data_IF_379021436306
#
_entry.id   IF_379021436306
#
_cell.length_a   1.000
_cell.length_b   1.000
_cell.length_c   1.000
_cell.angle_alpha   90.00
_cell.angle_beta   90.00
_cell.angle_gamma   90.00
#
_symmetry.space_group_name_H-M   'P 1'
#
loop_
_entity.id
_entity.type
_entity.pdbx_description
1 polymer ?
#
# COMPACT_ATOMS: atom_id res chain seq x y z
N UNK A 1 20.44 23.45 20.87
CA UNK A 1 19.49 23.26 19.38
C UNK A 1 18.85 22.12 19.81
N UNK A 2 17.11 22.36 19.42
CA UNK A 2 16.79 20.96 19.96
C UNK A 2 16.49 20.09 18.62
N UNK A 3 17.23 18.96 19.29
CA UNK A 3 17.38 17.47 18.76
C UNK A 3 15.75 17.48 17.77
N UNK A 4 15.69 17.53 16.44
CA UNK A 4 14.77 17.39 15.58
C UNK A 4 14.45 15.92 15.83
N UNK A 5 13.19 15.29 15.78
CA UNK A 5 13.08 13.78 16.44
C UNK A 5 13.16 13.62 14.72
N UNK A 6 13.64 12.47 15.23
CA UNK A 6 13.70 11.50 13.55
C UNK A 6 12.07 11.06 13.39
N UNK A 7 11.78 10.90 11.87
CA UNK A 7 10.50 10.09 11.77
C UNK A 7 10.76 8.84 11.32
N UNK A 8 12.13 8.66 11.09
CA UNK A 8 12.58 7.32 10.56
C UNK A 8 12.69 6.54 11.14
N UNK A 9 12.24 5.26 11.30
CA UNK A 9 12.26 4.12 12.23
C UNK A 9 13.87 3.15 11.89
N UNK A 10 14.90 2.57 11.97
CA UNK A 10 15.80 1.54 11.31
C UNK A 10 15.04 0.16 12.13
N UNK A 11 15.26 -0.59 11.69
CA UNK A 11 14.98 -2.15 11.46
C UNK A 11 16.51 -3.14 11.99
N UNK A 12 16.89 -3.11 13.09
CA UNK A 12 18.00 -3.75 13.49
C UNK A 12 18.65 -5.38 13.03
N UNK A 13 16.55 -5.75 13.32
CA UNK A 13 16.44 -7.49 13.47
C UNK A 13 15.93 -7.89 12.07
N UNK A 14 15.50 -6.63 10.60
CA UNK A 14 15.46 -6.88 9.86
C UNK A 14 14.20 -7.83 9.39
N UNK A 15 13.00 -7.52 9.66
CA UNK A 15 11.98 -8.55 9.30
C UNK A 15 12.15 -8.70 8.10
N UNK A 16 11.24 -10.13 7.79
CA UNK A 16 11.55 -10.29 5.96
C UNK A 16 10.21 -10.78 5.90
N UNK A 17 10.22 -10.01 4.43
CA UNK A 17 8.94 -10.88 3.68
C UNK A 17 9.08 -12.29 3.47
N UNK A 18 8.28 -12.78 4.05
CA UNK A 18 8.44 -14.05 4.36
C UNK A 18 7.55 -14.53 3.18
N UNK A 19 6.22 -13.89 2.39
CA UNK A 19 5.08 -14.18 1.06
C UNK A 19 4.60 -13.22 0.75
N UNK A 20 3.96 -13.43 0.03
CA UNK A 20 2.60 -12.37 -0.44
C UNK A 20 1.56 -12.90 -1.05
N UNK A 21 0.68 -12.03 -1.57
CA UNK A 21 -0.65 -12.59 -2.76
C UNK A 21 -1.38 -10.88 -2.59
N UNK A 22 -2.07 -11.41 -3.96
CA UNK A 22 -2.78 -10.32 -4.27
C UNK A 22 -3.49 -10.78 -5.25
N UNK A 23 -4.88 -9.97 -4.91
CA UNK A 23 -6.38 -10.35 -6.60
C UNK A 23 -6.57 -8.90 -6.38
N UNK A 24 -7.04 -8.95 -8.23
CA UNK A 24 -7.48 -7.71 -8.34
C UNK A 24 -9.06 -7.95 -9.21
N UNK A 25 -9.32 -7.06 -9.62
CA UNK A 25 -10.83 -6.99 -10.74
C UNK A 25 -10.46 -7.19 -12.12
N UNK A 26 -11.62 -7.00 -12.96
CA UNK A 26 -11.11 -7.53 -14.31
C UNK A 26 -10.53 -6.16 -15.04
N UNK A 27 -10.97 -5.10 -14.60
CA UNK A 27 -10.38 -3.77 -15.26
C UNK A 27 -8.59 -3.74 -14.99
N UNK A 28 -8.37 -3.83 -13.60
CA UNK A 28 -7.13 -4.16 -13.39
C UNK A 28 -5.99 -5.16 -13.94
N UNK A 29 -6.84 -5.82 -13.79
CA UNK A 29 -6.59 -7.24 -14.86
C UNK A 29 -6.17 -7.37 -16.06
N UNK A 30 -6.78 -6.17 -16.81
CA UNK A 30 -6.42 -5.78 -18.55
C UNK A 30 -5.37 -5.31 -18.23
N UNK A 31 -5.05 -4.27 -17.05
CA UNK A 31 -3.62 -3.66 -17.40
C UNK A 31 -2.08 -5.06 -16.80
N UNK A 32 -1.07 -4.10 -16.98
CA UNK A 32 -0.14 -4.79 -16.60
C UNK A 32 0.20 -5.77 -14.78
N UNK A 33 -0.40 -5.11 -14.21
CA UNK A 33 -0.45 -6.11 -12.69
C UNK A 33 -1.38 -7.64 -13.62
N UNK A 34 -2.48 -7.23 -14.24
CA UNK A 34 -3.27 -8.86 -13.98
C UNK A 34 -1.88 -10.00 -14.49
N UNK A 35 -1.40 -10.03 -15.13
CA UNK A 35 -0.04 -10.95 -15.29
C UNK A 35 0.64 -11.48 -14.08
N UNK A 36 0.67 -10.67 -13.00
CA UNK A 36 1.14 -10.89 -11.67
C UNK A 36 0.20 -10.81 -9.98
N UNK A 37 -0.64 -10.70 -10.12
CA UNK A 37 -1.47 -11.40 -9.30
C UNK A 37 -2.13 -12.27 -9.20
N UNK A 38 -1.76 -13.39 -7.72
CA UNK A 38 -2.61 -14.57 -7.74
C UNK A 38 -3.75 -15.11 -8.10
N UNK A 39 -4.88 -13.81 -7.59
CA UNK A 39 -5.92 -14.45 -8.64
C UNK A 39 -6.67 -12.68 -9.63
N UNK A 40 -6.76 -12.99 -10.96
CA UNK A 40 -7.77 -12.05 -11.54
C UNK A 40 -9.08 -12.95 -11.05
N UNK A 41 -9.87 -12.29 -11.12
CA UNK A 41 -11.52 -11.89 -10.75
C UNK A 41 -12.03 -11.73 -12.03
N UNK A 42 -13.27 -12.98 -12.65
CA UNK A 42 -13.83 -12.71 -13.57
C UNK A 42 -15.08 -11.20 -13.44
N UNK A 43 -15.58 -10.72 -12.68
CA UNK A 43 -16.44 -9.80 -12.09
C UNK A 43 -15.87 -9.04 -10.67
N UNK A 44 -16.71 -7.92 -10.67
CA UNK A 44 -16.13 -7.46 -9.20
C UNK A 44 -17.22 -7.76 -7.92
N UNK A 45 -18.14 -8.48 -8.19
CA UNK A 45 -18.94 -8.96 -7.44
C UNK A 45 -18.25 -10.31 -6.53
N UNK A 46 -17.55 -11.10 -7.05
CA UNK A 46 -16.54 -12.03 -6.69
C UNK A 46 -17.63 -13.20 -6.08
N UNK A 47 -18.51 -13.31 -6.95
CA UNK A 47 -19.47 -14.10 -6.21
C UNK A 47 -20.80 -13.59 -4.98
N UNK A 48 -20.33 -12.80 -4.53
CA UNK A 48 -21.08 -11.82 -3.55
C UNK A 48 -22.23 -10.98 -3.81
N UNK A 49 -23.13 -11.12 -2.94
CA UNK A 49 -23.98 -10.13 -3.21
C UNK A 49 -24.13 -8.50 -3.13
N UNK A 50 -22.96 -8.42 -2.57
CA UNK A 50 -22.55 -6.74 -2.49
C UNK A 50 -21.44 -6.09 -2.55
N UNK A 51 -21.25 -5.24 -2.80
CA UNK A 51 -19.77 -4.36 -3.21
C UNK A 51 -18.71 -4.93 -1.92
N UNK A 52 -19.67 -4.58 -0.37
CA UNK A 52 -18.43 -4.83 0.72
C UNK A 52 -18.24 -6.00 0.97
N UNK A 53 -19.25 -7.11 0.98
CA UNK A 53 -18.81 -8.47 1.29
C UNK A 53 -17.98 -8.71 -0.37
N UNK A 54 -18.08 -8.11 -1.32
CA UNK A 54 -16.75 -8.66 -2.47
C UNK A 54 -15.40 -8.18 -1.92
N UNK A 55 -15.36 -6.79 -1.68
CA UNK A 55 -14.12 -6.47 -0.80
C UNK A 55 -13.48 -7.23 0.17
N UNK A 56 -14.63 -7.35 1.17
CA UNK A 56 -13.78 -8.19 2.22
C UNK A 56 -13.41 -9.21 1.98
N UNK A 57 -14.28 -10.04 0.63
CA UNK A 57 -13.98 -11.71 0.62
C UNK A 57 -12.38 -11.75 -0.47
N UNK A 58 -12.20 -10.28 -1.15
CA UNK A 58 -10.98 -10.39 -1.58
C UNK A 58 -9.53 -10.07 -0.87
N UNK A 59 -10.35 -9.31 -0.01
CA UNK A 59 -9.24 -8.69 1.48
C UNK A 59 -8.91 -10.48 2.30
N UNK A 60 -10.31 -11.28 2.40
CA UNK A 60 -9.40 -12.05 2.91
C UNK A 60 -9.12 -13.31 2.14
N UNK A 61 -9.04 -13.38 0.27
CA UNK A 61 -8.51 -14.17 0.23
C UNK A 61 -7.16 -14.09 -0.12
N UNK A 62 -6.82 -12.29 -0.14
CA UNK A 62 -5.29 -12.00 -0.45
C UNK A 62 -4.29 -12.41 1.38
N UNK A 63 -5.21 -12.71 2.18
CA UNK A 63 -4.67 -12.37 3.75
C UNK A 63 -4.90 -14.20 3.79
N UNK A 64 -5.11 -15.24 3.43
CA UNK A 64 -5.26 -17.07 3.50
C UNK A 64 -4.33 -17.04 1.63
N UNK A 65 -3.83 -16.71 1.00
CA UNK A 65 -3.32 -17.05 0.10
C UNK A 65 -1.47 -16.94 0.53
N UNK A 66 -1.45 -15.47 0.74
CA UNK A 66 -0.41 -14.83 1.47
C UNK A 66 0.13 -16.43 2.57
N UNK A 67 -0.56 -16.48 3.65
CA UNK A 67 -0.57 -17.48 4.30
C UNK A 67 -0.28 -19.06 4.30
N UNK A 68 -0.87 -19.49 2.71
CA UNK A 68 -0.62 -20.74 1.71
C UNK A 68 0.58 -20.45 1.07
N UNK A 69 1.31 -19.26 0.13
CA UNK A 69 2.46 -19.09 0.12
C UNK A 69 3.70 -19.26 0.82
N UNK A 70 3.34 -18.71 1.85
CA UNK A 70 4.34 -18.71 3.55
C UNK A 70 4.44 -20.00 4.03
N UNK A 71 3.76 -20.80 3.43
CA UNK A 71 3.38 -22.03 4.98
C UNK A 71 3.12 -21.67 6.12
N UNK A 72 2.89 -20.82 6.01
CA UNK A 72 2.16 -20.41 8.03
C UNK A 72 0.68 -20.53 7.77
N UNK A 73 0.35 -21.65 9.10
CA UNK A 73 -0.82 -21.49 9.13
C UNK A 73 -1.29 -20.69 10.03
N UNK A 74 -2.79 -20.64 10.15
CA UNK A 74 -3.58 -19.26 10.53
C UNK A 74 -3.07 -19.15 12.03
N UNK A 75 -3.38 -20.21 12.88
CA UNK A 75 -2.83 -20.49 14.49
C UNK A 75 -1.56 -20.30 14.41
N UNK A 76 -0.51 -19.75 13.49
CA UNK A 76 0.63 -19.91 13.63
C UNK A 76 1.27 -18.46 13.05
N UNK A 77 0.26 -17.76 13.07
CA UNK A 77 0.31 -16.00 12.61
C UNK A 77 0.33 -15.41 13.94
N UNK A 78 1.06 -14.43 14.43
CA UNK A 78 1.31 -13.82 15.72
C UNK A 78 0.32 -12.30 15.63
N UNK A 79 0.31 -12.08 13.94
CA UNK A 79 -0.77 -10.45 14.15
C UNK A 79 -1.05 -10.17 13.04
N UNK A 80 -2.59 -9.65 12.87
CA UNK A 80 -2.93 -9.49 11.35
C UNK A 80 -3.20 -7.63 11.80
N UNK A 81 -2.32 -6.89 11.24
CA UNK A 81 -2.43 -5.42 10.73
C UNK A 81 -3.36 -5.19 9.53
N UNK A 82 -4.43 -4.59 9.44
CA UNK A 82 -4.95 -4.83 8.28
C UNK A 82 -6.33 -3.18 8.86
N UNK A 83 -6.38 -2.18 7.39
CA UNK A 83 -7.45 -1.47 7.59
C UNK A 83 -7.97 -1.16 5.92
N UNK A 84 -8.58 -0.62 6.02
CA UNK A 84 -9.61 -0.04 4.15
C UNK A 84 -9.98 1.01 4.26
N UNK A 85 -10.64 1.51 2.90
CA UNK A 85 -11.26 2.89 3.09
C UNK A 85 -12.99 3.03 3.66
N UNK A 86 -13.25 2.23 4.02
CA UNK A 86 -14.88 2.28 4.67
C UNK A 86 -14.57 2.49 5.99
N UNK A 87 -15.81 3.38 6.23
CA UNK A 87 -16.52 3.58 7.92
C UNK A 87 -16.33 2.34 8.64
N UNK A 88 -15.13 2.77 9.80
CA UNK A 88 -14.60 1.81 10.46
C UNK A 88 -14.19 0.67 10.35
N UNK A 89 -13.57 0.73 8.85
CA UNK A 89 -12.67 -0.29 8.56
C UNK A 89 -13.47 -1.81 8.63
N UNK A 90 -14.40 -1.43 7.73
CA UNK A 90 -15.55 -2.56 7.97
C UNK A 90 -15.31 -3.98 7.23
N UNK A 91 -14.78 -3.77 6.05
CA UNK A 91 -14.14 -4.97 5.32
C UNK A 91 -12.54 -5.35 6.14
N UNK A 92 -11.57 -4.93 6.71
CA UNK A 92 -10.37 -5.11 7.42
C UNK A 92 -11.42 -6.03 8.79
N UNK A 93 -12.33 -5.13 9.52
CA UNK A 93 -12.79 -5.88 10.49
C UNK A 93 -13.62 -6.98 10.55
N UNK A 94 -14.11 -7.45 9.45
CA UNK A 94 -15.10 -8.81 8.90
C UNK A 94 -13.77 -9.72 8.90
N UNK A 95 -12.66 -9.46 8.04
CA UNK A 95 -12.02 -10.61 7.60
C UNK A 95 -11.54 -10.60 8.85
N UNK A 96 -11.13 -10.15 9.87
CA UNK A 96 -10.62 -10.51 11.02
C UNK A 96 -11.50 -11.04 11.97
N UNK A 97 -12.69 -10.78 11.98
CA UNK A 97 -13.83 -11.29 12.84
C UNK A 97 -13.55 -12.99 12.32
N UNK A 98 -13.37 -13.67 11.08
CA UNK A 98 -13.05 -14.63 10.43
C UNK A 98 -11.68 -15.18 10.90
N UNK A 99 -10.76 -14.89 11.30
CA UNK A 99 -9.70 -15.10 11.42
C UNK A 99 -9.20 -15.22 13.01
N UNK A 100 -8.86 -16.41 13.61
CA UNK A 100 -8.66 -16.21 14.58
C UNK A 100 -6.94 -15.93 15.21
N UNK A 101 -6.45 -15.01 15.33
CA UNK A 101 -5.58 -13.70 15.14
C UNK A 101 -5.72 -12.81 15.66
N UNK A 102 -4.53 -12.13 16.53
CA UNK A 102 -4.72 -10.65 17.46
C UNK A 102 -4.93 -9.89 16.46
N UNK A 103 -5.45 -8.93 16.19
CA UNK A 103 -5.56 -7.53 15.19
C UNK A 103 -5.47 -6.31 15.62
N UNK A 104 -4.66 -5.42 14.66
CA UNK A 104 -4.67 -4.25 15.36
C UNK A 104 -4.99 -3.65 13.48
N UNK A 105 -6.64 -2.88 13.66
CA UNK A 105 -6.97 -2.17 12.38
C UNK A 105 -6.49 -0.75 13.00
N UNK A 106 -6.10 -0.25 11.47
CA UNK A 106 -5.14 0.68 11.52
C UNK A 106 -6.30 1.77 10.17
N UNK A 107 -6.08 2.77 10.27
CA UNK A 107 -6.84 4.04 8.61
C UNK A 107 -5.83 4.76 8.51
N UNK A 108 -5.20 4.99 7.30
CA UNK A 108 -4.48 6.04 6.62
C UNK A 108 -4.96 5.51 5.28
N UNK A 109 -6.43 5.79 4.65
CA UNK A 109 -6.84 5.92 3.40
C UNK A 109 -6.13 5.03 2.87
N UNK A 110 -5.82 5.44 1.37
CA UNK A 110 -5.00 5.13 0.98
C UNK A 110 -3.62 4.37 1.19
N UNK A 111 -2.98 4.73 2.23
CA UNK A 111 -1.64 4.58 2.65
C UNK A 111 -1.67 3.80 3.83
N UNK A 112 -2.64 2.84 3.82
CA UNK A 112 -2.85 1.80 4.58
C UNK A 112 -2.08 0.63 4.66
N UNK A 113 -1.45 0.16 3.46
CA UNK A 113 -0.61 -0.65 3.24
C UNK A 113 0.75 -0.40 3.53
N UNK A 114 1.50 0.83 3.55
CA UNK A 114 2.64 1.16 4.18
C UNK A 114 2.22 1.12 6.00
N UNK A 115 1.09 1.89 6.35
CA UNK A 115 1.44 1.97 7.54
C UNK A 115 0.61 0.42 8.23
N UNK A 116 -0.09 -0.30 7.57
CA UNK A 116 0.31 -1.60 8.01
C UNK A 116 1.38 -2.42 8.24
N UNK A 117 2.86 -2.12 7.10
CA UNK A 117 3.67 -2.87 6.95
C UNK A 117 4.95 -2.22 7.62
N UNK A 118 4.66 -1.18 8.13
CA UNK A 118 5.19 -0.18 9.27
C UNK A 118 5.21 -0.67 10.72
N UNK A 119 3.77 -0.73 10.95
CA UNK A 119 3.22 -1.82 12.15
C UNK A 119 4.01 -2.87 11.99
N UNK A 120 3.38 -4.08 11.29
CA UNK A 120 3.86 -5.19 11.41
C UNK A 120 5.56 -5.42 11.77
N UNK A 121 6.46 -4.59 10.79
CA UNK A 121 7.76 -4.37 11.04
C UNK A 121 8.14 -4.06 12.10
N UNK A 122 7.48 -3.38 12.39
CA UNK A 122 7.67 -2.65 14.38
C UNK A 122 7.71 -3.84 15.21
N UNK A 123 7.11 -4.38 15.31
CA UNK A 123 6.05 -5.29 16.09
C UNK A 123 6.99 -6.92 15.94
N UNK A 124 7.17 -7.28 15.03
CA UNK A 124 8.68 -8.59 14.70
C UNK A 124 9.92 -8.27 15.53
N UNK A 125 10.45 -6.78 14.63
CA UNK A 125 11.44 -5.78 14.79
C UNK A 125 11.96 -5.85 16.42
N UNK A 126 11.13 -4.97 17.45
CA UNK A 126 10.59 -5.30 19.05
C UNK A 126 11.03 -6.57 19.71
N UNK A 127 10.32 -7.73 18.74
CA UNK A 127 10.46 -9.12 19.16
C UNK A 127 8.70 -9.61 19.72
N UNK A 128 8.19 -9.06 19.88
CA UNK A 128 6.84 -8.69 20.36
C UNK A 128 5.80 -9.95 19.55
N UNK A 129 6.25 -10.04 18.30
CA UNK A 129 5.82 -11.78 17.48
C UNK A 129 6.60 -11.62 16.67
N UNK A 130 6.91 -13.35 16.23
CA UNK A 130 7.50 -13.81 15.23
C UNK A 130 7.25 -13.92 13.93
N UNK A 131 5.69 -13.33 13.46
CA UNK A 131 4.76 -13.78 12.31
C UNK A 131 4.03 -12.30 12.26
N UNK A 132 3.78 -11.66 11.28
CA UNK A 132 2.87 -10.84 10.96
C UNK A 132 2.45 -10.59 10.00
N UNK A 133 1.04 -10.10 9.34
CA UNK A 133 0.59 -9.92 8.14
C UNK A 133 -0.03 -8.66 7.95
N UNK A 134 0.73 -7.71 7.04
CA UNK A 134 0.36 -6.60 6.40
C UNK A 134 -0.46 -6.36 5.28
N UNK A 135 -2.04 -6.37 5.25
CA UNK A 135 -2.75 -6.21 4.29
C UNK A 135 -4.00 -5.18 4.22
N UNK A 136 -4.30 -4.74 2.88
CA UNK A 136 -5.15 -3.62 3.08
C UNK A 136 -6.32 -4.28 1.51
N UNK A 137 -7.15 -3.60 1.28
CA UNK A 137 -8.10 -3.81 -0.30
C UNK A 137 -9.11 -2.46 -0.61
N UNK A 138 -9.47 -2.38 -1.69
CA UNK A 138 -10.55 -1.88 -2.12
C UNK A 138 -11.63 -2.09 -3.07
N UNK A 139 -12.47 -1.18 -2.89
CA UNK A 139 -13.10 -1.98 -4.09
C UNK A 139 -14.05 -0.44 -4.74
N UNK A 140 -14.07 -0.59 -6.32
CA UNK A 140 -14.26 0.54 -6.87
C UNK A 140 -15.70 1.43 -6.09
N UNK A 141 -16.75 0.35 -6.44
CA UNK A 141 -17.97 0.47 -5.73
C UNK A 141 -18.31 0.66 -4.69
N UNK A 142 -17.79 0.51 -3.80
CA UNK A 142 -18.27 0.58 -2.35
C UNK A 142 -17.51 1.96 -1.69
N UNK A 143 -16.24 2.29 -2.50
CA UNK A 143 -15.12 3.51 -1.93
C UNK A 143 -16.25 4.55 -2.95
N UNK A 144 -16.24 4.47 -3.96
CA UNK A 144 -17.14 5.85 -5.01
C UNK A 144 -18.15 6.44 -4.35
N UNK A 145 -18.95 5.26 -4.06
CA UNK A 145 -20.65 5.67 -3.39
C UNK A 145 -20.57 5.86 -2.19
N UNK A 146 -19.64 5.78 -1.37
CA UNK A 146 -19.12 6.24 0.46
C UNK A 146 -18.95 7.93 0.30
N UNK A 147 -17.68 7.83 -0.90
CA UNK A 147 -16.97 9.59 -0.81
C UNK A 147 -17.12 10.49 -1.93
N UNK A 148 -17.46 10.09 -3.12
CA UNK A 148 -17.64 10.63 -3.93
C UNK A 148 -19.26 10.81 -4.60
N UNK A 149 -19.89 10.07 -5.52
CA UNK A 149 -21.03 9.87 -5.81
C UNK A 149 -22.14 8.91 -5.33
N UNK A 150 -22.92 8.82 -5.51
CA UNK A 150 -24.51 8.07 -5.60
C UNK A 150 -23.60 7.13 -7.03
N UNK A 151 -23.72 5.88 -7.20
CA UNK A 151 -23.17 5.54 -8.69
C UNK A 151 -24.23 5.20 -9.67
N UNK A 152 -25.67 5.25 -9.31
CA UNK A 152 -27.01 5.44 -10.02
C UNK A 152 -26.74 6.72 -10.96
N UNK A 153 -26.23 7.87 -9.95
CA UNK A 153 -26.28 9.58 -10.98
C UNK A 153 -25.49 9.55 -12.29
N UNK A 154 -24.53 8.19 -12.48
CA UNK A 154 -23.99 8.01 -13.86
C UNK A 154 -23.16 9.55 -14.61
N UNK A 155 -22.46 10.39 -13.34
CA UNK A 155 -21.55 11.54 -13.62
C UNK A 155 -20.63 11.50 -14.43
N UNK A 156 -20.23 12.03 -15.25
CA UNK A 156 -18.99 12.24 -15.97
C UNK A 156 -17.97 12.70 -15.13
N UNK A 157 -16.77 11.43 -14.73
CA UNK A 157 -16.11 11.90 -14.35
C UNK A 157 -14.62 13.19 -14.56
N UNK A 158 -14.21 14.14 -14.07
CA UNK A 158 -13.76 15.05 -14.52
C UNK A 158 -11.83 14.74 -14.88
N UNK A 159 -11.26 15.11 -16.00
CA UNK A 159 -9.94 14.87 -15.98
C UNK A 159 -8.72 14.30 -15.29
N UNK A 160 -9.16 15.20 -13.84
CA UNK A 160 -7.74 14.98 -12.42
C UNK A 160 -8.54 13.96 -11.91
N UNK A 161 -9.24 13.48 -12.66
CA UNK A 161 -9.66 12.27 -11.01
C UNK A 161 -9.03 10.84 -11.59
N UNK A 162 -9.16 10.00 -10.39
CA UNK A 162 -8.44 9.25 -10.24
C UNK A 162 -9.49 7.60 -10.30
N UNK A 163 -9.26 6.16 -10.67
CA UNK A 163 -9.95 5.24 -10.37
C UNK A 163 -9.72 4.76 -9.31
N UNK A 164 -10.82 4.32 -8.32
CA UNK A 164 -10.73 3.39 -7.72
C UNK A 164 -10.26 1.96 -7.68
N UNK A 165 -9.03 1.71 -7.73
CA UNK A 165 -8.78 -0.15 -7.57
C UNK A 165 -9.84 -0.83 -7.02
N UNK A 166 -10.04 -2.34 -7.70
CA UNK A 166 -10.93 -3.12 -6.82
C UNK A 166 -9.88 -3.98 -6.94
N UNK A 167 -9.50 -4.47 -5.63
CA UNK A 167 -8.54 -5.59 -5.33
C UNK A 167 -7.70 -5.46 -4.07
N UNK A 168 -6.97 -6.23 -3.48
CA UNK A 168 -6.47 -6.27 -2.69
C UNK A 168 -4.85 -6.81 -2.14
N UNK A 169 -4.41 -6.64 -1.55
CA UNK A 169 -3.23 -7.20 -1.31
C UNK A 169 -2.33 -7.48 0.04
N UNK A 170 -1.88 -8.82 0.60
CA UNK A 170 -1.30 -8.89 1.82
C UNK A 170 0.51 -9.67 1.75
N UNK A 171 0.98 -8.92 2.66
CA UNK A 171 2.76 -9.50 2.72
C UNK A 171 3.13 -9.99 4.33
N UNK A 172 2.96 -10.88 4.22
CA UNK A 172 3.48 -11.77 5.03
C UNK A 172 4.95 -11.60 5.71
N UNK A 173 5.04 -10.82 7.23
CA UNK A 173 6.26 -10.76 7.50
C UNK A 173 6.69 -12.08 8.45
N UNK A 174 8.36 -11.98 8.64
CA UNK A 174 8.62 -13.13 10.10
C UNK A 174 10.02 -12.41 10.54
N UNK A 175 10.20 -12.55 11.58
CA UNK A 175 11.37 -12.77 12.32
C UNK A 175 12.46 -13.14 11.34
N UNK A 176 14.06 -12.97 11.30
CA UNK A 176 14.85 -13.77 10.92
C UNK A 176 14.66 -15.32 11.75
N UNK A 177 14.94 -15.09 13.11
CA UNK A 177 14.76 -16.72 13.16
C UNK A 177 13.72 -17.53 13.18
N UNK A 178 12.13 -17.08 13.00
CA UNK A 178 11.11 -17.71 12.11
C UNK A 178 11.74 -18.30 10.65
N UNK A 179 12.27 -16.88 9.47
CA UNK A 179 12.98 -17.80 8.51
C UNK A 179 13.72 -18.68 8.19
N UNK A 180 14.94 -18.52 9.78
CA UNK A 180 15.84 -19.57 9.60
C UNK A 180 15.45 -20.97 10.06
N UNK A 181 14.70 -21.00 10.75
CA UNK A 181 13.31 -22.11 11.10
C UNK A 181 12.87 -23.16 10.46
N UNK A 182 11.88 -22.04 9.41
CA UNK A 182 11.33 -22.86 7.99
C UNK A 182 12.51 -23.40 6.98
N UNK A 183 13.66 -22.29 6.99
CA UNK A 183 14.29 -22.99 5.95
C UNK A 183 15.29 -24.68 6.47
N UNK A 184 15.45 -24.52 7.74
CA UNK A 184 15.96 -26.07 8.14
C UNK A 184 14.59 -26.78 8.10
N UNK A 185 13.38 -27.03 8.20
CA UNK A 185 12.55 -27.66 8.12
C UNK A 185 11.99 -28.44 6.52
N UNK A 186 12.50 -27.51 5.87
CA UNK A 186 11.48 -27.81 4.31
C UNK A 186 12.17 -27.42 3.33
N UNK A 187 13.73 -27.87 3.80
CA UNK A 187 14.81 -27.88 2.67
C UNK A 187 14.85 -26.90 1.29
N UNK A 188 14.09 -26.14 1.63
CA UNK A 188 13.92 -24.77 0.79
C UNK A 188 15.35 -24.30 0.43
N UNK A 189 16.21 -24.55 -0.80
CA UNK A 189 17.60 -23.96 -1.10
C UNK A 189 18.26 -22.58 -0.74
N UNK A 190 18.73 -22.50 0.06
CA UNK A 190 19.65 -21.07 -0.18
C UNK A 190 19.97 -20.93 -0.78
N UNK A 191 18.84 -19.87 -1.90
CA UNK A 191 18.83 -19.29 -2.86
C UNK A 191 17.80 -18.32 -3.21
N UNK A 192 16.79 -18.26 -2.69
CA UNK A 192 15.68 -17.00 -3.02
C UNK A 192 15.85 -15.61 -2.57
N UNK A 193 15.59 -14.82 -3.35
CA UNK A 193 16.31 -13.24 -2.53
C UNK A 193 14.96 -13.31 -1.18
N UNK A 194 16.05 -12.59 -0.41
CA UNK A 194 15.35 -12.34 0.54
C UNK A 194 15.14 -11.04 1.18
N UNK A 195 13.55 -10.24 0.79
CA UNK A 195 13.50 -9.26 0.63
C UNK A 195 13.39 -8.86 2.50
N UNK A 196 14.04 -7.69 2.54
CA UNK A 196 13.81 -7.17 4.46
C UNK A 196 13.01 -5.91 4.19
N UNK A 197 12.13 -5.61 5.32
CA UNK A 197 11.87 -4.24 5.47
C UNK A 197 13.39 -3.69 6.52
N UNK A 198 14.22 -2.81 6.21
CA UNK A 198 15.12 -2.22 6.85
C UNK A 198 15.01 -0.67 7.62
N UNK A 199 13.70 -0.29 7.33
CA UNK A 199 13.53 1.37 7.70
C UNK A 199 11.83 1.53 7.24
N UNK A 200 11.40 1.90 8.33
CA UNK A 200 10.15 2.67 8.04
C UNK A 200 10.31 4.42 8.37
N UNK A 201 9.42 5.58 7.42
CA UNK A 201 9.12 6.54 8.08
C UNK A 201 7.90 6.83 7.98
N UNK A 202 7.60 7.47 9.61
CA UNK A 202 6.22 7.80 9.76
C UNK A 202 5.60 9.11 9.35
N UNK A 203 4.93 9.43 8.50
CA UNK A 203 4.66 10.69 8.06
C UNK A 203 4.03 11.58 8.83
N UNK A 204 3.50 13.22 8.57
CA UNK A 204 2.79 13.51 9.61
C UNK A 204 1.65 14.22 8.18
N UNK A 205 0.59 14.59 9.32
CA UNK A 205 -0.96 14.96 8.11
C UNK A 205 0.33 16.51 7.96
N UNK A 206 -0.31 16.44 6.68
CA UNK A 206 -0.21 17.55 5.94
C UNK A 206 -1.50 18.33 5.37
N UNK A 207 -2.02 19.22 5.00
CA UNK A 207 -2.77 19.99 4.38
C UNK A 207 -2.57 21.69 4.15
N UNK A 208 -2.94 21.38 2.30
CA UNK A 208 -2.31 22.15 1.39
C UNK A 208 -4.07 23.40 0.86
N UNK A 209 -4.96 22.86 1.95
CA UNK A 209 -5.94 23.43 1.24
C UNK A 209 -7.04 23.24 -0.07
N UNK A 210 -6.37 22.30 -0.30
CA UNK A 210 -7.22 21.40 -1.73
C UNK A 210 -8.34 21.27 -0.93
N UNK A 211 -9.67 21.14 -1.81
CA UNK A 211 -10.97 20.73 -1.22
C UNK A 211 -11.74 19.77 -2.37
N UNK A 212 -11.28 19.52 -4.02
CA UNK A 212 -11.75 18.57 -4.56
C UNK A 212 -11.31 17.89 -4.13
N UNK A 213 -12.47 16.70 -4.24
CA UNK A 213 -12.56 15.20 -3.70
C UNK A 213 -12.17 14.55 -5.19
N UNK A 214 -11.76 15.37 -6.61
CA UNK A 214 -11.37 14.62 -7.84
C UNK A 214 -10.03 15.14 -8.13
N UNK A 215 -9.16 15.81 -7.28
CA UNK A 215 -8.16 16.15 -7.49
C UNK A 215 -7.22 15.71 -6.45
N UNK A 216 -7.24 14.39 -6.06
CA UNK A 216 -6.73 13.83 -4.83
C UNK A 216 -5.09 13.62 -4.89
N UNK A 217 -4.82 13.40 -5.92
CA UNK A 217 -3.43 13.47 -6.07
C UNK A 217 -2.26 14.65 -6.16
N UNK A 218 -3.24 15.96 -6.25
CA UNK A 218 -2.59 17.43 -5.93
C UNK A 218 -2.92 17.38 -4.54
N UNK A 219 -4.02 17.30 -3.91
CA UNK A 219 -4.00 17.12 -2.21
C UNK A 219 -2.74 16.21 -1.75
N UNK A 220 -2.57 15.19 -2.14
CA UNK A 220 -1.67 14.06 -1.30
C UNK A 220 -0.09 14.35 -1.65
N UNK A 221 0.19 14.82 -3.28
CA UNK A 221 2.01 14.97 -3.56
C UNK A 221 2.51 16.12 -2.07
N UNK A 222 2.02 16.63 -1.68
CA UNK A 222 2.77 17.72 -0.47
C UNK A 222 2.95 16.72 0.64
N UNK A 223 2.40 15.51 1.08
CA UNK A 223 2.37 14.80 2.26
C UNK A 223 3.29 13.86 1.74
N UNK A 224 3.50 13.39 0.72
CA UNK A 224 4.90 12.87 -0.11
C UNK A 224 5.98 13.33 0.03
N UNK A 225 5.85 14.41 -0.59
CA UNK A 225 7.36 15.22 -0.19
C UNK A 225 7.79 15.64 0.54
N UNK A 226 7.33 15.47 1.97
CA UNK A 226 6.95 15.89 3.57
C UNK A 226 8.41 14.43 4.02
N UNK A 227 7.46 13.61 3.46
CA UNK A 227 7.72 12.16 4.10
C UNK A 227 9.11 11.83 3.40
N UNK A 228 9.12 12.08 2.40
CA UNK A 228 10.36 11.56 1.33
C UNK A 228 11.69 12.05 1.86
N UNK A 229 11.32 13.84 1.88
CA UNK A 229 12.00 15.05 2.66
C UNK A 229 12.85 14.53 3.66
N UNK A 230 11.72 13.58 4.55
CA UNK A 230 12.32 13.40 6.06
C UNK A 230 12.78 12.16 5.61
N UNK A 231 12.47 11.11 5.03
CA UNK A 231 13.26 9.89 4.94
C UNK A 231 14.75 10.37 4.45
N UNK A 232 14.85 11.25 3.28
CA UNK A 232 16.38 11.05 2.82
C UNK A 232 17.31 11.73 3.91
N UNK A 233 16.30 12.87 4.50
CA UNK A 233 17.41 13.24 5.97
C UNK A 233 17.61 12.51 6.84
N UNK A 234 16.64 11.92 7.69
CA UNK A 234 16.76 11.16 8.81
C UNK A 234 18.13 10.02 8.28
N UNK A 235 18.06 9.69 7.06
CA UNK A 235 18.77 8.18 6.16
C UNK A 235 19.49 8.67 5.85
N UNK A 236 20.45 9.54 5.73
CA UNK A 236 21.78 10.37 4.53
C UNK A 236 21.40 9.67 3.76
N UNK A 237 20.41 9.02 3.24
CA UNK A 237 20.78 8.42 1.65
C UNK A 237 19.76 9.84 0.96
N UNK A 238 20.21 9.49 -0.19
CA UNK A 238 20.11 10.26 -2.04
C UNK A 238 18.93 9.10 -2.27
N UNK A 239 18.30 9.58 -3.48
CA UNK A 239 17.32 9.20 -4.01
C UNK A 239 17.93 7.96 -4.69
N UNK A 240 18.77 8.07 -5.23
CA UNK A 240 19.72 7.50 -6.33
C UNK A 240 20.15 5.72 -5.25
N UNK A 241 20.00 5.74 -3.92
CA UNK A 241 20.38 5.15 -3.34
C UNK A 241 19.44 3.46 -3.61
N UNK A 242 17.92 4.06 -4.08
CA UNK A 242 16.95 3.07 -3.84
C UNK A 242 16.80 3.02 -5.61
N UNK A 243 16.97 1.90 -5.96
CA UNK A 243 16.02 1.52 -7.71
C UNK A 243 14.93 2.32 -8.05
N UNK A 244 13.86 2.14 -6.98
CA UNK A 244 13.00 2.57 -7.28
C UNK A 244 12.25 3.83 -5.79
N UNK A 245 11.39 5.01 -6.31
CA UNK A 245 10.76 5.63 -5.41
C UNK A 245 9.69 5.08 -5.46
N UNK A 246 8.81 4.59 -4.99
CA UNK A 246 7.51 4.30 -5.00
C UNK A 246 6.52 4.85 -4.89
N UNK A 247 5.45 5.32 -5.15
CA UNK A 247 4.24 5.67 -4.70
C UNK A 247 2.84 5.43 -4.82
N UNK A 248 2.13 5.56 -3.52
CA UNK A 248 0.83 4.19 -3.67
C UNK A 248 -0.46 4.38 -4.48
N UNK A 249 -0.54 5.74 -5.11
CA UNK A 249 -1.90 6.39 -5.70
C UNK A 249 -1.95 7.80 -6.00
N UNK A 250 -0.85 8.72 -6.50
CA UNK A 250 -0.74 9.84 -6.58
C UNK A 250 -1.10 10.42 -8.03
N UNK A 251 -0.93 9.48 -8.86
CA UNK A 251 -1.63 9.26 -10.23
C UNK A 251 -0.97 10.14 -11.12
N UNK A 252 -0.57 10.65 -11.88
CA UNK A 252 -0.35 10.85 -13.63
C UNK A 252 0.12 12.83 -12.61
N UNK A 253 -1.34 13.20 -12.22
CA UNK A 253 -0.91 14.69 -12.17
C UNK A 253 -0.01 14.93 -10.69
N UNK A 254 -0.63 14.41 -9.58
CA UNK A 254 0.22 14.03 -8.20
C UNK A 254 1.61 13.69 -8.28
N UNK A 255 2.16 13.17 -9.30
CA UNK A 255 3.33 12.59 -9.70
C UNK A 255 4.61 13.50 -9.72
N UNK A 256 3.34 14.44 -11.10
CA UNK A 256 4.21 15.70 -12.13
C UNK A 256 4.31 16.73 -10.22
N UNK A 257 3.29 17.25 -9.94
CA UNK A 257 3.40 17.82 -8.60
C UNK A 257 4.33 17.21 -7.56
N UNK A 258 4.40 16.06 -7.18
CA UNK A 258 5.55 15.26 -6.48
C UNK A 258 6.77 15.93 -6.90
N UNK A 259 7.05 15.47 -8.10
CA UNK A 259 8.70 15.63 -8.76
C UNK A 259 8.58 17.30 -8.33
N UNK A 260 8.21 18.00 -8.80
CA UNK A 260 8.32 19.63 -9.08
C UNK A 260 8.29 19.66 -7.74
N UNK A 261 7.97 20.04 -6.26
CA UNK A 261 7.91 19.84 -5.19
C UNK A 261 9.76 19.36 -4.87
N UNK A 262 9.80 18.34 -4.89
CA UNK A 262 11.02 17.61 -4.68
C UNK A 262 12.18 18.57 -5.61
N UNK A 263 12.08 18.67 -6.49
CA UNK A 263 12.91 19.40 -7.12
C UNK A 263 13.25 20.59 -6.44
N UNK A 264 12.62 21.62 -6.24
CA UNK A 264 12.33 22.49 -5.50
C UNK A 264 13.29 22.72 -4.48
N UNK A 265 13.34 21.64 -3.74
CA UNK A 265 13.51 20.95 -2.48
C UNK A 265 15.39 20.72 -2.61
N UNK A 266 15.73 21.00 -3.65
CA UNK A 266 16.71 20.28 -3.80
C UNK A 266 17.13 18.81 -4.06
N UNK A 267 15.86 17.98 -4.02
CA UNK A 267 16.00 16.92 -4.61
C UNK A 267 15.39 16.44 -5.75
N UNK A 268 16.31 15.28 -6.69
CA UNK A 268 15.80 14.59 -7.78
C UNK A 268 15.50 13.50 -7.67
N UNK A 269 14.00 13.13 -7.85
CA UNK A 269 13.49 11.89 -8.10
C UNK A 269 12.74 11.23 -9.61
N UNK A 270 12.93 12.51 -10.57
CA UNK A 270 12.40 12.07 -11.92
C UNK A 270 13.03 10.86 -12.69
N UNK A 271 14.32 10.42 -12.69
CA UNK A 271 14.83 9.29 -12.75
C UNK A 271 14.23 7.60 -12.72
N UNK A 272 13.87 7.77 -11.39
CA UNK A 272 13.44 6.44 -10.36
C UNK A 272 12.19 6.53 -9.43
N UNK A 273 11.21 7.76 -9.91
CA UNK A 273 10.23 7.67 -9.55
C UNK A 273 9.19 6.85 -9.70
N UNK A 274 8.16 6.27 -9.61
CA UNK A 274 7.35 5.60 -10.51
C UNK A 274 6.15 5.49 -9.56
N UNK A 275 4.61 5.68 -9.41
CA UNK A 275 3.28 5.75 -9.17
C UNK A 275 2.75 4.49 -9.68
N UNK A 276 1.87 3.91 -8.29
CA UNK A 276 1.30 2.60 -8.20
C UNK A 276 -0.02 2.65 -9.63
N UNK A 277 -0.21 4.13 -9.25
CA UNK A 277 -1.78 4.15 -9.73
C UNK A 277 -1.13 4.86 -11.31
N UNK A 278 -0.35 5.01 -11.76
CA UNK A 278 -0.17 4.48 -13.24
C UNK A 278 0.83 3.69 -13.51
N UNK A 279 1.24 2.60 -12.77
CA UNK A 279 1.24 1.12 -13.33
C UNK A 279 -0.02 0.43 -13.20
N UNK A 280 -0.77 0.66 -12.44
CA UNK A 280 -2.00 -0.33 -12.39
C UNK A 280 -2.97 -0.18 -13.88
N UNK A 281 -3.14 0.89 -14.35
CA UNK A 281 -3.83 1.20 -15.22
C UNK A 281 -3.21 1.71 -16.96
N UNK A 282 -1.68 1.63 -16.89
CA UNK A 282 -0.71 2.23 -17.88
C UNK A 282 -0.98 1.77 -19.14
N UNK A 283 -1.88 0.87 -19.39
CA UNK A 283 -2.31 0.40 -20.95
C UNK A 283 -3.85 0.48 -21.27
N UNK A 284 -4.27 1.15 -20.14
CA UNK A 284 -5.84 1.32 -20.60
C UNK A 284 -6.33 2.94 -20.99
N UNK A 285 -6.53 3.32 -21.37
CA UNK A 285 -6.96 4.78 -21.87
C UNK A 285 -8.03 5.78 -20.68
N UNK A 286 -9.33 4.83 -20.56
CA UNK A 286 -10.26 5.60 -19.65
C UNK A 286 -10.44 6.44 -18.22
N UNK A 287 -8.91 5.82 -17.44
CA UNK A 287 -8.83 6.24 -16.19
C UNK A 287 -7.85 7.95 -15.94
N UNK A 288 -7.74 8.38 -16.90
CA UNK A 288 -7.53 9.62 -16.81
C UNK A 288 -6.09 10.27 -16.13
N UNK A 289 -6.00 9.69 -14.83
CA UNK A 289 -4.44 10.26 -13.49
C UNK A 289 -4.13 8.57 -13.64
N UNK A 290 -5.13 7.87 -13.35
CA UNK A 290 -4.66 6.50 -13.40
C UNK A 290 -5.41 6.01 -11.53
N UNK A 291 -4.74 4.68 -11.26
CA UNK A 291 -5.55 4.14 -10.34
C UNK A 291 -5.52 4.91 -9.08
N UNK A 292 -6.26 4.94 -7.88
CA UNK A 292 -6.35 5.03 -6.58
C UNK A 292 -7.02 3.93 -5.49
N UNK A 293 -6.65 4.83 -4.28
CA UNK A 293 -7.02 3.70 -3.08
C UNK A 293 -6.34 2.86 -2.55
N UNK A 294 -6.67 1.93 -1.62
CA UNK A 294 -6.06 1.23 -0.48
C UNK A 294 -5.46 0.16 -0.94
N UNK A 295 -6.10 -0.42 -1.91
CA UNK A 295 -6.27 -1.79 -2.93
C UNK A 295 -5.42 -1.14 -4.22
N UNK A 296 -4.71 0.38 -4.54
CA UNK A 296 -4.14 0.26 -5.62
C UNK A 296 -2.60 -0.13 -5.03
N UNK A 297 -1.47 0.32 -3.91
CA UNK A 297 -0.75 0.54 -3.37
C UNK A 297 -0.22 -1.07 -3.01
N UNK A 298 -1.16 -1.94 -2.52
CA UNK A 298 -1.42 -3.53 -2.03
C UNK A 298 -1.44 -3.62 -3.00
N UNK A 299 -1.97 -3.95 -4.45
CA UNK A 299 -2.04 -4.93 -5.11
C UNK A 299 -0.61 -4.81 -5.87
N UNK A 300 0.02 -3.39 -6.30
CA UNK A 300 1.12 -3.45 -7.19
C UNK A 300 2.21 -3.80 -6.68
N UNK A 301 2.56 -3.71 -5.28
CA UNK A 301 3.72 -4.30 -4.15
C UNK A 301 3.26 -5.65 -4.34
N UNK A 302 2.25 -6.06 -3.77
CA UNK A 302 1.74 -7.56 -3.16
C UNK A 302 2.43 -8.69 -4.96
N UNK A 303 1.97 -7.97 -6.07
CA UNK A 303 2.00 -8.43 -7.59
C UNK A 303 3.62 -8.15 -7.89
N UNK A 304 3.20 -7.38 -8.95
CA UNK A 304 4.69 -6.67 -9.67
C UNK A 304 5.73 -6.18 -9.50
N UNK A 305 5.76 -5.42 -7.90
CA UNK A 305 6.92 -5.11 -7.56
C UNK A 305 7.98 -6.22 -6.60
N UNK A 306 7.21 -7.23 -5.69
CA UNK A 306 7.59 -8.28 -5.45
C UNK A 306 8.43 -9.04 -6.38
N UNK A 307 7.66 -8.94 -7.39
CA UNK A 307 7.99 -10.40 -8.47
C UNK A 307 9.28 -9.42 -9.13
N UNK A 308 9.33 -8.48 -9.52
CA UNK A 308 10.83 -7.73 -9.83
C UNK A 308 11.93 -8.23 -9.17
N UNK A 309 11.74 -7.73 -7.33
CA UNK A 309 12.93 -7.92 -6.22
C UNK A 309 12.85 -9.73 -6.53
N UNK A 310 12.00 -10.69 -6.20
CA UNK A 310 12.13 -12.02 -6.55
C UNK A 310 13.03 -12.29 -7.57
N UNK A 311 12.86 -12.01 -9.20
CA UNK A 311 13.62 -11.53 -10.11
C UNK A 311 15.22 -10.82 -10.05
N UNK A 312 15.17 -10.49 -9.18
CA UNK A 312 16.45 -9.64 -8.85
C UNK A 312 16.84 -8.51 -9.78
N UNK A 313 15.36 -7.88 -10.37
CA UNK A 313 15.47 -6.58 -11.76
C UNK A 313 15.44 -5.58 -11.06
N UNK A 314 14.84 -5.69 -10.00
CA UNK A 314 15.12 -4.24 -8.60
C UNK A 314 15.79 -5.02 -7.89
N UNK A 315 16.55 -4.12 -7.06
CA UNK A 315 16.84 -4.39 -5.48
C UNK A 315 16.63 -3.75 -4.16
N UNK A 316 16.30 -2.36 -4.29
CA UNK A 316 15.89 -1.19 -3.17
C UNK A 316 14.48 -0.83 -3.88
N UNK A 317 13.97 -0.80 -3.20
CA UNK A 317 12.69 0.38 -2.77
C UNK A 317 12.45 1.19 -1.83
N UNK A 318 11.84 2.32 -1.97
CA UNK A 318 11.74 3.20 -0.90
C UNK A 318 10.02 3.07 -1.32
N UNK A 319 8.83 2.48 -0.72
CA UNK A 319 7.86 2.41 -1.11
C UNK A 319 6.97 3.64 -0.09
N UNK A 320 6.36 4.50 -0.82
CA UNK A 320 5.99 5.85 -0.04
C UNK A 320 4.17 5.56 -0.28
N UNK A 321 3.55 5.19 0.33
CA UNK A 321 1.83 4.99 -0.09
C UNK A 321 1.08 6.34 0.76
N UNK A 322 0.72 6.98 0.10
CA UNK A 322 -0.25 8.42 0.38
C UNK A 322 -1.45 7.59 0.64
N UNK A 323 -2.48 8.72 1.48
CA UNK A 323 -3.81 8.89 1.63
C UNK A 323 -4.21 10.10 1.97
N UNK A 324 -5.46 10.03 1.92
CA UNK A 324 -6.51 11.70 1.69
C UNK A 324 -7.20 11.35 2.52
N UNK A 325 -7.04 11.86 4.14
CA UNK A 325 -7.80 11.45 5.20
C UNK A 325 -9.40 12.46 4.84
N UNK A 326 -9.93 12.01 4.18
CA UNK A 326 -11.25 13.01 4.04
C UNK A 326 -12.42 12.06 4.37
N UNK A 327 -13.78 12.77 4.72
CA UNK A 327 -15.16 11.99 4.75
C UNK A 327 -16.15 12.89 3.84
N UNK A 328 -17.19 12.49 3.67
CA UNK A 328 -18.44 12.84 3.27
C UNK A 328 -18.96 14.42 3.50
N UNK A 329 -18.57 13.77 4.97
CA UNK A 329 -19.30 14.94 6.12
C UNK A 329 -18.35 16.12 6.06
N UNK A 330 -16.87 15.93 5.95
CA UNK A 330 -15.79 17.17 6.12
C UNK A 330 -15.79 17.58 4.83
N UNK A 331 -16.04 17.24 3.58
CA UNK A 331 -16.55 17.80 2.13
C UNK A 331 -17.93 18.28 1.84
N UNK A 332 -18.42 17.63 2.59
CA UNK A 332 -19.76 18.31 2.78
C UNK A 332 -20.05 19.63 3.24
N UNK A 333 -19.06 20.00 4.78
CA UNK A 333 -18.94 21.03 5.24
C UNK A 333 -17.72 22.42 4.48
N UNK A 334 -17.31 21.68 3.39
CA UNK A 334 -16.63 22.40 3.20
C UNK A 334 -14.93 22.83 3.60
N UNK A 335 -14.69 21.27 4.17
CA UNK A 335 -13.15 21.87 4.49
C UNK A 335 -12.12 21.36 3.56
N UNK A 336 -11.17 21.65 3.38
CA UNK A 336 -10.18 20.94 3.08
C UNK A 336 -9.39 19.31 3.28
N UNK A 337 -9.17 18.80 2.43
CA UNK A 337 -8.16 17.64 2.43
C UNK A 337 -7.00 17.15 3.16
N UNK A 338 -7.30 17.38 4.71
CA UNK A 338 -5.69 16.32 5.01
C UNK A 338 -5.31 15.25 4.49
N UNK A 339 -3.89 15.26 4.03
CA UNK A 339 -2.86 14.04 3.52
C UNK A 339 -1.76 13.44 4.72
N UNK A 340 -1.62 12.07 4.28
CA UNK A 340 -0.23 11.33 5.21
C UNK A 340 0.26 10.81 3.91
N UNK A 341 1.42 10.58 4.20
CA UNK A 341 2.12 9.62 3.71
C UNK A 341 3.26 8.66 4.71
N UNK A 342 3.36 7.35 4.38
CA UNK A 342 4.37 6.70 5.12
C UNK A 342 4.91 5.84 4.42
N UNK A 343 6.42 5.59 4.62
CA UNK A 343 7.20 5.24 3.61
C UNK A 343 8.02 3.67 4.06
N UNK A 344 8.18 2.99 3.35
CA UNK A 344 8.94 1.94 4.22
C UNK A 344 10.36 1.01 3.00
N UNK A 345 11.40 1.25 3.50
CA UNK A 345 12.45 0.49 2.92
C UNK A 345 12.36 -0.70 2.80
N UNK A 346 12.31 -1.22 1.39
CA UNK A 346 12.61 -2.53 0.63
C UNK A 346 13.70 -2.86 0.16
N UNK A 347 14.53 -4.21 1.02
CA UNK A 347 15.85 -4.15 0.37
C UNK A 347 16.06 -5.80 0.08
N UNK A 348 16.62 -6.27 -0.79
CA UNK A 348 17.36 -7.37 -0.83
C UNK A 348 18.22 -7.75 -0.61
N UNK A 349 18.59 -9.06 0.50
CA UNK A 349 20.08 -8.93 1.38
C UNK A 349 20.13 -9.99 0.59
#
# INVERSE_FOLDING_TARGET
MNKQKSQTIYFPHTPRVLASASVAGPKECAGIVGKYVDLALDDDMFGESTYEKAECKMLRYAVEKALKNGSVREEDLDLFVSGDLLNQIISASFTARDLPVPFLGVYGACSTMAESLCLAATMIDAGHCDTAIAATGSHFSSAERQYRYPLELGTTRPPQSQWTVTGAGATLLCSEKYADRLSGKTGVRGGEPRIAVTSATVGKVADFGISDVNNMGAAMAPAACDTLLAHFYDTGRNPSYYDLVVTGDLGALGSRILKDLMWEKGVDIHENHVDCGEIVYKVIEDEFQGGSGAGCSATVLNSYLFDKMRKREISKILFAATGALLSTVSSGQGESIPCICHAVGLELL
#
